data_IF_555815563362
#
_entry.id   IF_555815563362
#
_cell.length_a   1.000
_cell.length_b   1.000
_cell.length_c   1.000
_cell.angle_alpha   90.00
_cell.angle_beta   90.00
_cell.angle_gamma   90.00
#
_symmetry.space_group_name_H-M   'P 1'
#
loop_
_entity.id
_entity.type
_entity.pdbx_description
1 polymer ?
#
# COMPACT_ATOMS: atom_id res chain seq x y z
N UNK A 1 14.36 -31.18 -59.11
CA UNK A 1 14.15 -31.79 -57.81
C UNK A 1 14.37 -30.90 -56.60
N UNK A 2 13.53 -30.00 -55.95
CA UNK A 2 13.65 -29.00 -55.77
C UNK A 2 14.20 -29.08 -54.15
N UNK A 3 14.82 -28.32 -53.28
CA UNK A 3 15.28 -27.85 -52.14
C UNK A 3 14.00 -27.20 -51.50
N UNK A 4 13.69 -27.70 -50.96
CA UNK A 4 12.64 -26.83 -49.83
C UNK A 4 13.06 -26.33 -48.53
N UNK A 5 12.92 -24.88 -48.56
CA UNK A 5 13.91 -24.02 -47.35
C UNK A 5 12.58 -24.33 -46.54
N UNK A 6 12.56 -25.12 -44.64
CA UNK A 6 11.64 -25.11 -44.14
C UNK A 6 12.02 -24.06 -42.99
N UNK A 7 11.71 -22.63 -43.29
CA UNK A 7 11.31 -21.51 -42.53
C UNK A 7 11.03 -21.83 -41.14
N UNK A 8 11.12 -22.38 -39.74
CA UNK A 8 10.60 -22.44 -38.66
C UNK A 8 9.84 -21.15 -38.16
N UNK A 9 8.71 -21.59 -38.55
CA UNK A 9 7.90 -20.27 -38.00
C UNK A 9 8.02 -20.02 -35.90
N UNK A 10 8.56 -19.52 -35.37
CA UNK A 10 8.40 -19.29 -33.93
C UNK A 10 9.29 -17.84 -33.75
N UNK A 11 7.67 -17.02 -34.54
CA UNK A 11 7.49 -15.84 -33.86
C UNK A 11 6.13 -16.01 -33.26
N UNK A 12 6.19 -15.07 -31.63
CA UNK A 12 5.38 -14.43 -31.26
C UNK A 12 3.86 -14.95 -30.99
N UNK A 13 4.25 -15.68 -29.15
CA UNK A 13 3.24 -15.49 -28.37
C UNK A 13 3.79 -14.86 -27.10
N UNK A 14 4.68 -14.01 -26.54
CA UNK A 14 4.61 -13.55 -25.53
C UNK A 14 3.34 -13.01 -25.21
N UNK A 15 2.58 -13.63 -24.79
CA UNK A 15 0.92 -13.24 -23.73
C UNK A 15 1.40 -11.84 -22.80
N UNK A 16 1.43 -10.45 -23.09
CA UNK A 16 1.15 -9.56 -22.50
C UNK A 16 0.21 -10.07 -21.20
N UNK A 17 1.10 -10.90 -20.16
CA UNK A 17 0.66 -10.85 -18.76
C UNK A 17 0.55 -8.84 -17.96
N UNK A 18 -0.30 -8.35 -17.98
CA UNK A 18 -0.68 -7.15 -17.68
C UNK A 18 -0.43 -7.68 -16.17
N UNK A 19 0.14 -7.80 -14.59
CA UNK A 19 -0.46 -8.15 -13.81
C UNK A 19 -1.61 -8.14 -13.41
N UNK A 20 -2.58 -8.92 -13.13
CA UNK A 20 -3.33 -9.11 -12.84
C UNK A 20 -3.66 -8.98 -11.29
N UNK A 21 -3.62 -7.66 -11.08
CA UNK A 21 -3.68 -7.65 -9.77
C UNK A 21 -4.77 -7.89 -8.81
N UNK A 22 -4.26 -8.56 -8.06
CA UNK A 22 -5.16 -8.98 -7.42
C UNK A 22 -5.76 -8.19 -6.64
N UNK A 23 -7.73 -8.63 -6.29
CA UNK A 23 -8.35 -7.60 -5.91
C UNK A 23 -7.91 -7.00 -4.17
N UNK A 24 -7.58 -5.67 -4.49
CA UNK A 24 -7.64 -5.25 -2.86
C UNK A 24 -8.23 -4.08 -2.98
N UNK A 25 -7.85 -3.43 -1.51
CA UNK A 25 -8.55 -2.11 -1.23
C UNK A 25 -8.08 -1.11 -1.08
N UNK A 26 -8.09 -0.16 -1.75
CA UNK A 26 -6.89 0.84 -1.96
C UNK A 26 -8.17 1.97 -0.74
N UNK A 27 -7.18 2.71 -0.17
CA UNK A 27 -7.57 3.75 0.83
C UNK A 27 -6.42 4.66 0.43
N UNK A 28 -7.32 5.85 0.69
CA UNK A 28 -6.72 7.58 0.31
C UNK A 28 -5.71 7.79 1.85
N UNK A 29 -5.01 8.43 1.09
CA UNK A 29 -3.97 9.15 2.66
C UNK A 29 -3.89 10.83 2.50
N UNK A 30 -4.62 11.45 3.25
CA UNK A 30 -4.57 12.73 2.87
C UNK A 30 -3.73 13.13 4.09
N UNK A 31 -3.08 14.49 3.87
CA UNK A 31 -2.78 16.26 5.06
C UNK A 31 -3.36 16.70 5.41
N UNK A 32 -4.18 17.47 5.96
CA UNK A 32 -4.85 18.34 6.56
C UNK A 32 -5.16 18.76 8.56
N UNK A 33 -6.14 19.56 8.54
CA UNK A 33 -6.06 20.14 9.87
C UNK A 33 -6.90 19.58 10.67
N UNK A 34 -6.93 18.94 11.62
CA UNK A 34 -7.61 17.65 12.36
C UNK A 34 -8.95 18.65 13.17
N UNK A 35 -9.91 18.71 13.04
CA UNK A 35 -10.96 19.18 14.42
C UNK A 35 -11.92 18.24 14.62
N UNK A 36 -11.40 17.77 15.69
CA UNK A 36 -12.51 16.80 16.67
C UNK A 36 -12.04 15.34 15.91
N UNK A 37 -13.54 15.13 15.28
CA UNK A 37 -13.99 13.85 14.68
C UNK A 37 -13.73 14.05 12.85
N UNK A 38 -13.22 15.32 12.07
CA UNK A 38 -12.79 15.30 10.88
C UNK A 38 -11.62 15.93 10.88
N UNK A 39 -11.18 15.82 8.99
CA UNK A 39 -10.23 16.64 8.79
C UNK A 39 -10.63 17.33 7.46
N UNK A 40 -9.97 18.86 7.98
CA UNK A 40 -10.36 19.87 7.22
C UNK A 40 -9.29 20.62 5.90
N UNK A 41 -9.74 20.92 5.02
CA UNK A 41 -8.78 21.35 3.66
C UNK A 41 -7.79 19.75 3.12
N UNK A 42 -8.58 18.71 2.89
CA UNK A 42 -8.26 17.25 2.88
C UNK A 42 -7.26 17.22 0.95
N UNK A 43 -5.41 17.58 1.49
CA UNK A 43 -5.28 17.04 0.19
C UNK A 43 -4.44 15.53 -0.06
N UNK A 44 -4.72 14.92 -0.59
CA UNK A 44 -4.34 13.74 -1.22
C UNK A 44 -3.26 13.53 -1.50
N UNK A 45 -2.47 13.41 -0.48
CA UNK A 45 -0.55 12.85 -0.26
C UNK A 45 -0.58 11.24 -0.81
N UNK A 46 -1.33 10.20 -0.57
CA UNK A 46 -1.00 8.83 -1.38
C UNK A 46 -1.96 8.12 -0.84
N UNK A 47 -1.82 6.45 -0.94
CA UNK A 47 -3.07 5.64 -0.88
C UNK A 47 -2.24 4.53 -0.51
N UNK A 48 -2.87 3.76 0.45
CA UNK A 48 -2.79 2.47 1.17
C UNK A 48 -3.42 1.48 0.32
N UNK A 49 -2.98 0.16 0.10
CA UNK A 49 -3.37 -0.92 -0.28
C UNK A 49 -3.42 -1.89 0.78
N UNK A 50 -4.95 -3.41 0.59
CA UNK A 50 -5.02 -3.67 1.53
C UNK A 50 -5.20 -4.90 0.48
N UNK A 51 -4.41 -6.04 0.13
CA UNK A 51 -4.21 -7.54 -0.43
C UNK A 51 -5.11 -8.85 0.26
N UNK A 52 -6.49 -9.29 -0.08
CA UNK A 52 -7.04 -10.19 0.26
C UNK A 52 -6.32 -10.64 1.33
N UNK A 53 -5.57 -11.56 1.44
CA UNK A 53 -4.42 -12.15 2.30
C UNK A 53 -3.92 -11.84 2.56
N UNK A 54 -3.31 -10.56 3.02
CA UNK A 54 -2.33 -9.88 3.48
C UNK A 54 -2.22 -9.76 5.11
N UNK A 55 -1.74 -9.49 6.08
CA UNK A 55 -1.76 -8.72 7.43
C UNK A 55 -1.59 -7.50 7.28
N UNK A 56 -0.82 -6.91 6.26
CA UNK A 56 -0.33 -5.81 6.25
C UNK A 56 -0.83 -4.67 4.98
N UNK A 57 -0.62 -3.25 5.25
CA UNK A 57 -0.89 -2.37 3.75
C UNK A 57 0.13 -2.18 3.77
N UNK A 58 0.34 -1.54 2.21
CA UNK A 58 1.09 -1.30 1.38
C UNK A 58 0.82 0.53 1.05
N UNK A 59 1.65 1.08 1.76
CA UNK A 59 1.11 2.36 1.64
C UNK A 59 2.66 3.32 0.59
N UNK A 60 2.25 4.10 -0.54
CA UNK A 60 2.27 4.63 -1.43
C UNK A 60 2.22 6.04 -1.69
N UNK A 61 3.31 7.10 -0.88
CA UNK A 61 3.23 8.38 -0.74
C UNK A 61 3.84 9.08 -2.27
N UNK A 62 2.97 9.77 -2.62
CA UNK A 62 2.74 11.20 -3.65
C UNK A 62 4.29 11.61 -3.65
N UNK A 63 4.63 11.93 -2.19
CA UNK A 63 5.89 12.67 -2.49
C UNK A 63 7.38 12.03 -2.65
N UNK A 64 7.06 10.91 -2.23
CA UNK A 64 8.42 9.46 -2.19
C UNK A 64 7.90 8.54 -3.77
N UNK A 65 8.33 9.01 -4.64
CA UNK A 65 7.68 8.29 -5.92
C UNK A 65 8.71 6.99 -5.89
N UNK A 66 7.92 5.83 -5.97
CA UNK A 66 8.77 4.03 -6.38
C UNK A 66 9.01 3.62 -5.06
N UNK A 67 8.37 4.53 -3.37
CA UNK A 67 9.21 4.39 -2.43
C UNK A 67 7.75 3.08 -2.17
N UNK A 68 7.96 2.16 -1.23
CA UNK A 68 6.73 1.14 -0.61
C UNK A 68 6.88 1.43 0.77
N UNK A 69 6.02 1.86 1.63
CA UNK A 69 6.11 1.65 3.03
C UNK A 69 5.20 0.43 3.44
N UNK A 70 5.48 0.15 4.71
CA UNK A 70 4.21 -1.38 4.91
C UNK A 70 3.78 -1.20 6.70
N UNK A 71 2.78 -0.69 6.57
CA UNK A 71 1.67 -0.75 7.62
C UNK A 71 1.49 -2.09 8.37
N UNK A 72 1.41 -2.36 9.60
CA UNK A 72 1.69 -3.91 10.11
C UNK A 72 1.03 -3.03 11.77
N UNK A 73 -0.02 -4.12 12.11
CA UNK A 73 -0.95 -4.04 13.16
C UNK A 73 0.38 -4.29 14.04
N UNK A 74 0.45 -3.67 15.33
CA UNK A 74 1.23 -4.58 16.24
C UNK A 74 0.57 -5.57 17.23
N UNK A 75 1.37 -6.11 17.48
CA UNK A 75 1.01 -7.61 18.20
C UNK A 75 0.65 -6.96 19.87
N UNK A 76 -0.89 -8.10 20.32
CA UNK A 76 -1.45 -7.31 21.16
C UNK A 76 -2.12 -6.03 21.29
N UNK A 77 -2.18 -5.44 19.93
CA UNK A 77 -2.59 -4.28 20.43
C UNK A 77 -4.11 -3.84 18.84
N UNK A 78 -5.02 -3.40 19.36
CA UNK A 78 -6.39 -3.30 18.60
C UNK A 78 -5.98 -1.50 17.76
N UNK A 79 -5.58 -1.03 18.15
CA UNK A 79 -4.99 0.46 17.70
C UNK A 79 -4.10 1.08 16.93
N UNK A 80 -3.39 0.15 17.80
CA UNK A 80 -1.53 0.84 16.86
C UNK A 80 -1.00 0.12 15.93
N UNK A 81 -0.09 0.29 15.38
CA UNK A 81 0.06 -0.03 14.47
C UNK A 81 1.95 0.73 14.02
N UNK A 82 2.71 -0.11 13.40
CA UNK A 82 4.11 0.56 12.57
C UNK A 82 4.27 0.33 11.37
N UNK A 83 4.78 1.46 10.51
CA UNK A 83 5.15 1.92 9.36
C UNK A 83 6.76 1.31 9.41
N UNK A 84 6.73 0.45 8.26
CA UNK A 84 8.27 -0.08 8.10
C UNK A 84 8.74 0.24 6.78
N UNK A 85 9.51 0.44 6.45
CA UNK A 85 10.40 0.79 5.27
C UNK A 85 10.88 -0.25 3.94
N UNK A 86 10.84 -1.16 4.83
CA UNK A 86 11.34 -2.63 3.97
C UNK A 86 10.21 -3.80 4.93
N UNK A 87 10.36 -4.44 3.47
CA UNK A 87 9.65 -6.45 3.71
C UNK A 87 10.75 -7.02 2.91
N UNK A 88 11.24 -8.17 4.00
CA UNK A 88 11.95 -8.83 3.20
C UNK A 88 10.85 -10.58 3.26
N UNK A 89 11.24 -11.18 2.54
CA UNK A 89 10.21 -12.31 2.31
C UNK A 89 11.32 -13.87 3.02
N UNK A 90 11.56 -14.44 3.28
CA UNK A 90 12.22 -15.24 3.81
C UNK A 90 11.49 -16.72 2.89
N UNK A 91 12.94 -17.84 2.88
CA UNK A 91 12.96 -18.71 2.06
C UNK A 91 11.27 -19.62 2.40
N UNK A 92 10.30 -19.45 3.25
CA UNK A 92 9.35 -19.92 3.12
C UNK A 92 8.30 -19.59 3.03
N UNK A 93 8.24 -18.22 2.43
CA UNK A 93 7.43 -17.18 1.95
C UNK A 93 6.69 -16.01 3.23
N UNK A 94 7.26 -16.24 4.55
CA UNK A 94 6.91 -15.39 5.41
C UNK A 94 7.91 -14.07 5.14
N UNK A 95 6.91 -12.90 5.43
CA UNK A 95 6.95 -11.32 5.63
C UNK A 95 7.94 -10.98 6.98
N UNK A 96 9.22 -10.88 6.89
CA UNK A 96 9.32 -9.97 7.71
C UNK A 96 9.38 -8.32 7.86
N UNK A 97 9.39 -7.77 8.43
CA UNK A 97 8.98 -5.93 8.60
C UNK A 97 10.48 -5.50 9.08
N UNK A 98 10.93 -4.92 8.42
CA UNK A 98 12.55 -4.34 9.07
C UNK A 98 12.34 -2.52 9.10
N UNK A 99 13.52 -2.33 10.02
CA UNK A 99 13.35 -0.39 9.60
C UNK A 99 12.42 -0.18 9.62
N UNK A 100 11.63 0.32 11.41
CA UNK A 100 10.71 0.66 11.18
C UNK A 100 11.20 2.54 11.59
N UNK A 101 10.15 3.47 10.75
CA UNK A 101 10.02 4.85 9.97
C UNK A 101 8.71 5.20 10.44
N UNK A 102 8.06 4.85 11.22
CA UNK A 102 6.71 5.51 11.51
C UNK A 102 6.06 4.66 11.96
N UNK A 103 4.42 5.35 12.90
CA UNK A 103 3.51 4.57 13.41
C UNK A 103 1.90 4.86 13.00
N UNK A 104 0.81 4.31 12.85
CA UNK A 104 -0.43 4.05 12.93
C UNK A 104 -0.95 4.05 14.17
N UNK A 105 -2.20 4.78 14.21
CA UNK A 105 -3.40 4.96 15.39
C UNK A 105 -4.66 4.92 15.28
N UNK A 106 -5.33 4.42 15.62
CA UNK A 106 -6.79 4.16 15.53
C UNK A 106 -7.22 5.09 16.85
N UNK A 107 -7.79 6.76 16.38
CA UNK A 107 -8.11 7.23 17.69
C UNK A 107 -9.72 7.35 17.61
N UNK A 108 -10.64 6.84 18.70
CA UNK A 108 -12.06 6.51 19.31
C UNK A 108 -12.72 7.73 18.77
N UNK A 109 -12.01 8.99 18.73
CA UNK A 109 -12.49 10.46 18.45
C UNK A 109 -12.56 10.39 16.83
N UNK A 110 -11.91 9.76 16.06
CA UNK A 110 -11.73 10.10 14.41
C UNK A 110 -12.27 8.90 13.98
N UNK A 111 -12.81 7.91 14.08
CA UNK A 111 -14.02 6.92 13.20
C UNK A 111 -13.69 6.42 11.60
N UNK A 112 -13.26 7.70 11.13
CA UNK A 112 -12.99 7.69 9.52
C UNK A 112 -11.71 7.75 9.00
N UNK A 113 -10.68 7.83 10.19
CA UNK A 113 -9.21 7.74 9.52
C UNK A 113 -8.30 7.44 10.42
N UNK A 114 -7.21 6.62 9.91
CA UNK A 114 -6.53 5.88 10.85
C UNK A 114 -5.15 7.34 10.82
N UNK A 115 -4.47 7.43 11.78
CA UNK A 115 -3.81 8.78 12.33
C UNK A 115 -2.37 8.01 11.75
N UNK A 116 -1.59 8.63 10.71
CA UNK A 116 -0.42 8.00 10.38
C UNK A 116 0.46 9.08 10.50
N UNK A 117 1.65 8.77 11.78
CA UNK A 117 3.28 9.74 11.74
C UNK A 117 4.16 8.81 11.30
N UNK A 118 5.00 9.84 10.13
CA UNK A 118 6.13 9.71 9.26
C UNK A 118 7.18 10.92 10.51
N UNK A 119 7.76 10.51 11.60
CA UNK A 119 8.63 11.55 12.91
C UNK A 119 9.48 12.49 11.40
N UNK A 120 9.84 11.84 10.19
CA UNK A 120 10.82 12.71 9.83
C UNK A 120 10.25 13.64 8.50
N UNK A 121 8.59 13.78 8.57
CA UNK A 121 7.59 14.82 7.77
C UNK A 121 7.07 15.46 8.80
N UNK A 122 7.15 15.64 10.07
CA UNK A 122 6.85 16.52 11.13
C UNK A 122 5.70 16.63 10.66
N UNK A 123 4.67 15.60 9.93
CA UNK A 123 3.43 15.98 9.60
C UNK A 123 2.13 14.86 10.44
N UNK A 124 1.10 15.12 10.19
CA UNK A 124 0.41 13.83 10.21
C UNK A 124 -0.39 13.85 9.06
N UNK A 125 -0.47 12.43 8.95
CA UNK A 125 -1.50 12.22 7.34
C UNK A 125 -2.62 10.80 7.99
N UNK A 126 -3.61 11.09 7.27
CA UNK A 126 -4.99 10.64 7.65
C UNK A 126 -5.21 9.39 6.44
N UNK A 127 -5.05 8.23 6.82
CA UNK A 127 -5.61 7.30 5.71
C UNK A 127 -7.61 7.08 6.14
N UNK A 128 -7.98 7.09 5.11
CA UNK A 128 -9.37 6.81 4.88
C UNK A 128 -9.40 5.30 5.42
N UNK A 129 -10.45 5.30 6.64
CA UNK A 129 -11.01 4.03 6.94
C UNK A 129 -11.59 2.83 6.31
N UNK A 130 -12.10 4.27 5.26
CA UNK A 130 -13.40 3.53 4.19
C UNK A 130 -12.81 3.42 2.57
N UNK A 131 -12.25 2.22 2.18
CA UNK A 131 -11.85 2.28 0.82
C UNK A 131 -12.55 2.87 -0.37
N UNK A 132 -11.88 3.47 -1.37
CA UNK A 132 -12.71 3.80 -2.58
C UNK A 132 -12.97 2.70 -3.77
N UNK A 133 -14.22 3.16 -4.26
CA UNK A 133 -14.35 1.92 -4.76
C UNK A 133 -13.35 2.16 -6.35
N UNK A 134 -12.92 0.96 -6.68
CA UNK A 134 -12.01 1.10 -8.01
C UNK A 134 -13.34 0.94 -9.27
N UNK A 135 -13.50 1.99 -10.02
CA UNK A 135 -14.34 1.95 -10.82
C UNK A 135 -13.27 0.98 -11.27
N UNK A 136 -14.11 -0.07 -12.07
CA UNK A 136 -13.90 -0.98 -13.31
C UNK A 136 -13.54 -0.51 -14.76
#
# INVERSE_FOLDING_TARGET
MNHAIVKNEASAQVQNMKPQYAPCDKHEIFVGFRKQNQIEGQLLVGSAFKDLNQKHYRIKLMMFPGQTYYLVKNFNSLERFTIYSKMLTDNQGQHKFISPVGYGTLDSKLQSFMELKLPLLRSTMYMSLYPTPQNK
#
